data_IF_811649870358
#
_entry.id   IF_811649870358
#
_cell.length_a   1.000
_cell.length_b   1.000
_cell.length_c   1.000
_cell.angle_alpha   90.00
_cell.angle_beta   90.00
_cell.angle_gamma   90.00
#
_symmetry.space_group_name_H-M   'P 1'
#
loop_
_entity.id
_entity.type
_entity.pdbx_description
1 polymer ?
#
# COMPACT_ATOMS: atom_id res chain seq x y z
N UNK A 1 -0.79 -16.69 20.49
CA UNK A 1 0.24 -15.38 20.68
C UNK A 1 1.55 -16.18 19.79
N UNK A 2 2.17 -15.05 18.93
CA UNK A 2 3.03 -15.62 18.09
C UNK A 2 4.23 -15.40 19.29
N UNK A 3 5.32 -15.97 18.66
CA UNK A 3 6.75 -15.80 19.60
C UNK A 3 7.57 -15.10 19.30
N UNK A 4 7.50 -14.62 17.63
CA UNK A 4 8.76 -14.04 17.13
C UNK A 4 8.01 -13.60 15.93
N UNK A 5 8.70 -12.28 15.32
CA UNK A 5 7.78 -11.76 13.86
C UNK A 5 7.99 -13.17 13.06
N UNK A 6 8.96 -13.62 12.75
CA UNK A 6 8.97 -14.66 12.02
C UNK A 6 7.87 -15.95 11.98
N UNK A 7 7.29 -16.46 13.19
CA UNK A 7 6.43 -17.21 13.23
C UNK A 7 5.17 -17.06 13.22
N UNK A 8 4.77 -14.87 13.38
CA UNK A 8 3.98 -14.08 12.83
C UNK A 8 3.81 -14.07 11.35
N UNK A 9 4.74 -13.60 10.99
CA UNK A 9 4.72 -13.66 8.89
C UNK A 9 4.42 -15.09 8.96
N UNK A 10 4.51 -16.61 9.16
CA UNK A 10 4.64 -17.72 8.90
C UNK A 10 3.17 -17.34 9.16
N UNK A 11 2.83 -17.43 10.24
CA UNK A 11 1.48 -17.41 10.25
C UNK A 11 0.42 -17.08 9.53
N UNK A 12 0.90 -15.59 9.34
CA UNK A 12 0.11 -14.29 8.08
C UNK A 12 -0.28 -15.29 6.55
N UNK A 13 1.08 -15.87 6.32
CA UNK A 13 1.06 -16.78 5.37
C UNK A 13 0.67 -17.72 5.16
N UNK A 14 -0.06 -18.59 6.29
CA UNK A 14 -0.69 -19.81 6.39
C UNK A 14 -1.56 -19.82 5.17
N UNK A 15 -1.95 -20.80 4.63
CA UNK A 15 -3.17 -21.08 4.01
C UNK A 15 -4.83 -20.04 4.55
N UNK A 16 -4.78 -20.21 5.46
CA UNK A 16 -6.07 -19.20 6.32
C UNK A 16 -5.37 -18.34 6.91
N UNK A 17 -3.77 -17.28 6.44
CA UNK A 17 -3.61 -16.27 6.86
C UNK A 17 -3.94 -15.25 6.22
N UNK A 18 -4.24 -14.14 7.11
CA UNK A 18 -4.80 -12.66 6.52
C UNK A 18 -3.79 -12.47 5.17
N UNK A 19 -2.72 -12.41 4.96
CA UNK A 19 -2.14 -11.61 3.76
C UNK A 19 -2.47 -13.34 2.65
N UNK A 20 -2.76 -14.16 2.43
CA UNK A 20 -3.03 -15.50 1.61
C UNK A 20 -4.28 -15.40 0.96
N UNK A 21 -5.56 -14.56 2.37
CA UNK A 21 -6.87 -14.80 2.08
C UNK A 21 -7.16 -13.05 1.13
N UNK A 22 -6.40 -12.02 1.20
CA UNK A 22 -6.28 -11.10 0.76
C UNK A 22 -5.48 -11.30 -0.90
N UNK A 23 -4.66 -11.76 -0.78
CA UNK A 23 -4.11 -12.20 -2.55
C UNK A 23 -4.97 -13.27 -2.99
N UNK A 24 -5.78 -14.11 -2.66
CA UNK A 24 -6.88 -14.81 -2.87
C UNK A 24 -7.93 -14.31 -3.43
N UNK A 25 -8.21 -13.14 -2.43
CA UNK A 25 -9.12 -11.82 -3.19
C UNK A 25 -8.99 -10.79 -4.22
N UNK A 26 -7.53 -10.51 -4.35
CA UNK A 26 -6.74 -10.35 -5.60
C UNK A 26 -7.24 -10.64 -6.30
N UNK A 27 -6.66 -12.04 -7.04
CA UNK A 27 -6.70 -13.08 -7.43
C UNK A 27 -7.94 -13.48 -8.05
N UNK A 28 -9.28 -13.37 -7.61
CA UNK A 28 -10.59 -13.60 -7.81
C UNK A 28 -11.05 -12.12 -8.95
N UNK A 29 -10.79 -11.04 -8.09
CA UNK A 29 -10.80 -9.51 -9.08
C UNK A 29 -10.95 -9.93 -9.89
N UNK A 30 -9.81 -10.35 -10.65
CA UNK A 30 -9.26 -10.35 -12.17
C UNK A 30 -10.14 -10.81 -12.97
N UNK A 31 -11.52 -11.55 -12.36
CA UNK A 31 -12.94 -11.94 -13.21
C UNK A 31 -13.13 -11.02 -13.17
N UNK A 32 -13.62 -9.47 -12.52
CA UNK A 32 -13.77 -8.89 -13.00
C UNK A 32 -13.26 -7.12 -13.40
N UNK A 33 -12.51 -7.00 -14.40
CA UNK A 33 -11.99 -6.37 -14.49
C UNK A 33 -12.65 -4.79 -15.33
N UNK A 34 -13.82 -4.52 -15.38
CA UNK A 34 -14.73 -3.40 -15.24
C UNK A 34 -15.29 -2.95 -13.83
N UNK A 35 -14.93 -3.74 -12.56
CA UNK A 35 -15.49 -3.26 -10.96
C UNK A 35 -13.64 -3.01 -10.38
N UNK A 36 -12.82 -3.53 -11.14
CA UNK A 36 -11.26 -3.22 -10.50
C UNK A 36 -10.55 -2.46 -10.79
N UNK A 37 -9.59 -1.67 -10.45
CA UNK A 37 -8.81 -1.13 -10.91
C UNK A 37 -7.43 -1.45 -10.25
N UNK A 38 -5.92 -2.13 -10.55
CA UNK A 38 -4.91 -2.38 -9.74
C UNK A 38 -4.04 -1.47 -10.37
N UNK A 39 -3.50 -0.41 -9.03
CA UNK A 39 -2.44 0.10 -9.12
C UNK A 39 -1.17 -0.57 -8.27
N UNK A 40 0.03 -0.35 -8.43
CA UNK A 40 1.22 -0.58 -7.87
C UNK A 40 1.48 0.17 -7.29
N UNK A 41 2.46 0.35 -6.05
CA UNK A 41 2.86 1.19 -5.20
C UNK A 41 4.28 1.89 -5.88
N UNK A 42 5.05 0.84 -6.17
CA UNK A 42 6.09 1.40 -7.02
C UNK A 42 5.86 2.29 -8.18
N UNK A 43 4.70 1.83 -9.41
CA UNK A 43 4.16 2.96 -10.41
C UNK A 43 4.33 3.99 -9.82
N UNK A 44 2.73 4.11 -8.85
CA UNK A 44 2.48 5.09 -7.99
C UNK A 44 3.15 6.02 -7.61
N UNK A 45 4.12 5.28 -6.96
CA UNK A 45 5.51 6.58 -6.60
C UNK A 45 6.61 7.50 -7.25
N UNK A 46 6.65 6.66 -8.71
CA UNK A 46 7.20 7.23 -9.61
C UNK A 46 6.88 7.91 -10.75
N UNK A 47 5.43 7.47 -11.21
CA UNK A 47 4.70 7.95 -11.90
C UNK A 47 3.13 8.53 -11.47
N UNK A 48 3.50 9.33 -10.09
CA UNK A 48 1.96 9.22 -9.53
C UNK A 48 0.47 10.30 -11.11
N UNK A 49 1.27 11.02 -11.92
CA UNK A 49 0.25 11.61 -12.07
C UNK A 49 -0.17 10.48 -13.45
N UNK A 50 0.66 10.30 -13.90
CA UNK A 50 0.14 9.05 -15.22
C UNK A 50 -0.62 7.81 -14.19
N UNK A 51 -0.33 7.68 -13.11
CA UNK A 51 -1.37 6.39 -12.63
C UNK A 51 -2.55 7.01 -12.16
N UNK A 52 -2.36 8.20 -11.29
CA UNK A 52 -4.02 8.84 -11.10
C UNK A 52 -4.70 9.41 -12.68
N UNK A 53 -4.42 9.43 -13.94
CA UNK A 53 -4.90 9.33 -15.16
C UNK A 53 -5.41 8.21 -15.48
N UNK A 54 -4.85 7.00 -15.56
CA UNK A 54 -5.59 5.49 -15.42
C UNK A 54 -6.40 5.58 -14.44
N UNK A 55 -6.46 5.76 -13.25
CA UNK A 55 -7.23 5.95 -12.51
C UNK A 55 -9.04 6.65 -13.03
N UNK A 56 -9.03 8.02 -12.93
CA UNK A 56 -9.19 8.41 -13.43
C UNK A 56 -10.38 8.26 -14.46
N UNK A 57 -9.53 7.49 -15.61
CA UNK A 57 -10.07 6.84 -16.45
C UNK A 57 -10.91 5.63 -16.65
N UNK A 58 -10.37 5.41 -15.66
CA UNK A 58 -11.17 3.67 -15.29
C UNK A 58 -12.73 3.66 -14.60
N UNK A 59 -12.54 5.05 -13.67
CA UNK A 59 -13.96 5.60 -12.88
C UNK A 59 -15.21 6.47 -13.85
N UNK A 60 -14.56 6.61 -15.10
CA UNK A 60 -15.03 7.45 -16.41
C UNK A 60 -15.38 8.81 -15.68
N UNK A 61 -14.15 9.48 -14.79
CA UNK A 61 -14.79 10.95 -14.55
C UNK A 61 -13.41 11.99 -15.49
N UNK A 62 -14.03 13.33 -15.70
CA UNK A 62 -12.69 13.88 -15.79
C UNK A 62 -11.46 14.41 -15.06
N UNK A 63 -10.19 14.47 -15.79
CA UNK A 63 -9.33 14.11 -14.66
C UNK A 63 -8.87 15.41 -13.85
N UNK A 64 -8.63 15.32 -12.44
CA UNK A 64 -8.53 16.34 -11.30
C UNK A 64 -6.67 16.98 -11.35
N UNK A 65 -6.60 18.31 -12.14
CA UNK A 65 -5.00 18.24 -11.60
C UNK A 65 -4.62 17.97 -10.19
N UNK A 66 -3.80 17.05 -9.75
CA UNK A 66 -2.98 16.75 -8.87
C UNK A 66 -1.72 17.92 -8.61
N UNK A 67 -1.73 17.90 -7.24
CA UNK A 67 0.03 18.65 -7.34
C UNK A 67 0.44 17.16 -6.19
N UNK A 68 1.74 16.76 -6.99
CA UNK A 68 2.47 15.61 -6.03
C UNK A 68 4.04 15.98 -6.18
N UNK A 69 4.27 17.32 -6.22
CA UNK A 69 5.99 18.19 -5.57
C UNK A 69 5.85 18.30 -4.83
N UNK A 70 4.65 18.76 -3.86
CA UNK A 70 4.26 19.46 -2.85
C UNK A 70 3.36 18.65 -1.91
N UNK A 71 3.55 17.94 -1.05
CA UNK A 71 2.30 17.10 -0.09
C UNK A 71 2.40 17.84 1.00
N UNK A 72 1.59 18.26 1.71
CA UNK A 72 1.49 18.79 3.00
C UNK A 72 0.30 18.31 3.99
N UNK A 73 0.54 17.77 5.26
CA UNK A 73 0.07 17.49 6.31
C UNK A 73 -1.03 18.77 6.07
N UNK A 74 -2.39 18.17 5.66
CA UNK A 74 -4.01 18.70 5.61
C UNK A 74 -4.21 19.05 6.96
N UNK A 75 -4.75 19.75 7.47
CA UNK A 75 -5.97 20.19 8.84
C UNK A 75 -7.05 20.48 8.10
N UNK A 76 -7.77 19.65 8.29
CA UNK A 76 -9.87 19.68 8.25
C UNK A 76 -10.09 20.90 9.68
N UNK A 77 -10.93 21.36 9.40
CA UNK A 77 -11.32 22.46 10.68
C UNK A 77 -10.19 22.99 11.65
N UNK A 78 -8.78 23.27 11.11
CA UNK A 78 -8.04 23.30 12.00
C UNK A 78 -7.53 22.67 12.75
N UNK A 79 -7.90 21.24 12.79
CA UNK A 79 -7.44 19.82 13.05
C UNK A 79 -6.93 19.33 12.63
N UNK A 80 -5.34 19.28 12.93
CA UNK A 80 -4.37 18.19 12.10
C UNK A 80 -4.91 16.83 12.42
N UNK A 81 -4.73 16.01 11.63
CA UNK A 81 -5.08 14.54 11.45
C UNK A 81 -3.77 14.02 12.49
N UNK A 82 -3.98 13.43 13.35
CA UNK A 82 -2.63 12.63 14.54
C UNK A 82 -3.24 11.63 15.14
N UNK A 83 -2.97 10.15 14.84
CA UNK A 83 -3.35 9.11 14.63
C UNK A 83 -2.82 8.53 16.08
N UNK A 84 -1.88 9.20 16.61
CA UNK A 84 -1.14 8.74 18.00
C UNK A 84 -2.42 8.95 19.01
N UNK A 85 -3.20 9.33 18.92
CA UNK A 85 -4.70 9.11 19.79
C UNK A 85 -5.10 7.59 19.96
N UNK A 86 -4.88 7.16 18.45
CA UNK A 86 -5.36 5.46 18.19
C UNK A 86 -3.39 4.97 18.71
N UNK A 87 -2.72 5.45 18.97
CA UNK A 87 -1.80 4.41 20.04
C UNK A 87 -0.22 4.26 18.43
N UNK A 88 -0.44 4.49 17.39
CA UNK A 88 0.73 4.64 16.42
C UNK A 88 0.64 5.80 15.64
N UNK A 89 1.38 6.29 14.77
CA UNK A 89 1.70 7.27 13.76
C UNK A 89 2.08 7.22 12.44
N UNK A 90 0.88 5.86 11.98
CA UNK A 90 1.13 5.17 10.76
C UNK A 90 1.15 6.03 9.84
N UNK A 91 -0.01 7.39 9.84
CA UNK A 91 -0.18 7.87 8.93
C UNK A 91 0.12 9.28 9.00
N UNK A 92 1.16 9.88 9.04
CA UNK A 92 1.89 11.07 8.97
C UNK A 92 2.39 10.95 7.43
N UNK A 93 1.56 12.31 6.72
CA UNK A 93 2.24 12.47 5.60
C UNK A 93 3.75 12.96 5.80
N UNK A 94 4.35 12.54 4.75
CA UNK A 94 5.86 13.09 4.89
C UNK A 94 5.89 14.39 3.93
N UNK A 95 6.07 15.11 4.52
CA UNK A 95 5.81 16.43 3.37
C UNK A 95 6.57 16.78 1.95
N UNK A 96 6.55 17.02 1.01
CA UNK A 96 7.49 17.08 0.16
C UNK A 96 6.88 16.33 -1.39
N UNK A 97 7.58 16.16 -2.16
CA UNK A 97 7.07 15.14 -2.92
C UNK A 97 6.99 13.71 -2.97
N UNK A 98 5.80 13.55 -3.34
CA UNK A 98 5.47 11.64 -3.92
C UNK A 98 6.80 11.20 -3.86
N UNK A 99 7.42 10.33 -3.22
CA UNK A 99 8.33 9.43 -3.52
C UNK A 99 8.35 8.00 -2.46
N UNK A 100 9.16 7.29 -3.42
CA UNK A 100 9.50 5.71 -2.06
C UNK A 100 9.90 6.26 -0.86
N UNK A 101 9.15 5.67 -0.06
CA UNK A 101 9.51 5.47 1.42
C UNK A 101 10.25 4.13 1.22
N UNK A 102 11.45 4.29 2.20
CA UNK A 102 12.31 2.65 2.66
C UNK A 102 11.60 2.63 3.85
N UNK A 103 11.27 1.01 3.90
CA UNK A 103 10.38 0.19 5.07
C UNK A 103 11.90 -0.35 5.69
N UNK A 104 12.40 -0.09 6.97
CA UNK A 104 13.60 -0.46 7.49
C UNK A 104 13.05 -1.71 7.72
N UNK A 105 11.82 -2.44 8.33
CA UNK A 105 11.64 -3.72 8.04
C UNK A 105 11.74 -4.83 7.33
N UNK A 106 11.68 -4.60 6.35
CA UNK A 106 12.17 -5.42 5.11
C UNK A 106 13.41 -6.21 5.36
N UNK A 107 14.46 -5.56 5.90
CA UNK A 107 15.96 -6.19 6.50
C UNK A 107 15.51 -7.00 7.58
N UNK A 108 14.91 -6.59 8.39
CA UNK A 108 14.52 -7.53 9.38
C UNK A 108 13.61 -9.16 9.31
N UNK A 109 12.99 -9.44 7.99
CA UNK A 109 12.85 -10.38 7.34
C UNK A 109 14.12 -11.27 6.95
N UNK A 110 14.03 -12.43 7.95
CA UNK A 110 14.76 -13.56 7.36
C UNK A 110 15.39 -13.91 5.90
N UNK A 111 16.41 -13.76 5.06
CA UNK A 111 16.42 -13.69 3.89
C UNK A 111 15.83 -15.15 3.36
N UNK A 112 15.41 -16.47 4.18
CA UNK A 112 14.98 -17.75 3.80
C UNK A 112 13.27 -17.23 3.48
N UNK A 113 12.83 -16.51 4.12
CA UNK A 113 11.73 -15.68 4.46
C UNK A 113 11.13 -15.52 2.93
N UNK A 114 12.28 -14.32 2.80
CA UNK A 114 12.09 -13.69 1.33
C UNK A 114 11.79 -14.16 0.27
N UNK A 115 12.88 -15.15 0.40
CA UNK A 115 13.10 -16.03 -1.10
C UNK A 115 12.17 -17.50 -0.96
N UNK A 116 11.46 -17.55 0.22
CA UNK A 116 10.33 -18.20 0.19
C UNK A 116 9.04 -18.16 -0.84
N UNK A 117 8.84 -16.61 -0.64
CA UNK A 117 7.88 -16.22 -1.29
C UNK A 117 7.85 -14.78 -2.72
N UNK A 118 9.45 -14.90 -2.61
CA UNK A 118 9.39 -14.00 -3.91
C UNK A 118 9.09 -14.17 -5.37
N UNK A 119 8.77 -15.61 -5.24
CA UNK A 119 8.61 -15.98 -6.65
C UNK A 119 6.39 -15.78 -6.53
N UNK A 120 5.33 -14.89 -5.67
CA UNK A 120 4.52 -14.33 -5.70
C UNK A 120 4.68 -12.89 -6.32
N UNK A 121 4.14 -13.08 -7.47
CA UNK A 121 3.82 -12.03 -8.56
C UNK A 121 2.54 -11.80 -8.22
N UNK A 122 1.57 -10.71 -9.01
CA UNK A 122 0.56 -9.97 -8.92
C UNK A 122 0.72 -9.25 -10.41
#
# INVERSE_FOLDING_TARGET
KFKNDEEKLLGLMKENGAIVKELKAIKNSYNYPNLCHYVRYDNMVSNPEQEFRKIYNFIDEPYFNHRFDNLDQVSVNGLSYDDRVVGSNMHKLFDGPVRKVYNPYIEKIPTRIREKYEHIRF
#
